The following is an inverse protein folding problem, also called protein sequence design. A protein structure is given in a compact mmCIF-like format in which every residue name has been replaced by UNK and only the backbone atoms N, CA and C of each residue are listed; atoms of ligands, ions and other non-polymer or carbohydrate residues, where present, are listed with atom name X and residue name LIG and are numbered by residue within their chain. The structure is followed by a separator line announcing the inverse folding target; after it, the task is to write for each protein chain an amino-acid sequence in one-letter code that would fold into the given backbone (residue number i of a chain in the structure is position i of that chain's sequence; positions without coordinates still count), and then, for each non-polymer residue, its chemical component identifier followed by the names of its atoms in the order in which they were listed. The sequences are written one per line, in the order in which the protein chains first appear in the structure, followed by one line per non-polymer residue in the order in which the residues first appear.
data_IF_019052534110
#
_entry.id   IF_019052534110
#
_cell.length_a   1.000
_cell.length_b   1.000
_cell.length_c   1.000
_cell.angle_alpha   90.00
_cell.angle_beta   90.00
_cell.angle_gamma   90.00
#
_symmetry.space_group_name_H-M   'P 1'
#
loop_
_entity.id
_entity.type
_entity.pdbx_description
1 polymer ?
#
# COMPACT_ATOMS: atom_id res chain seq x y z
N UNK A 1 5.13 -29.37 -0.14
CA UNK A 1 4.36 -27.82 -0.37
C UNK A 1 5.44 -27.25 -1.60
N UNK A 2 4.98 -26.62 -2.95
CA UNK A 2 5.44 -26.37 -4.10
C UNK A 2 6.15 -25.01 -3.66
N UNK A 3 6.81 -24.68 -2.74
CA UNK A 3 7.83 -23.17 -2.47
C UNK A 3 7.80 -22.22 -3.89
N UNK A 4 8.19 -22.55 -4.96
CA UNK A 4 8.57 -21.96 -6.12
C UNK A 4 6.87 -21.55 -6.21
N UNK A 5 5.58 -21.73 -6.82
CA UNK A 5 4.46 -21.99 -6.62
C UNK A 5 3.93 -20.95 -5.44
N UNK A 6 4.39 -21.24 -4.43
CA UNK A 6 3.72 -20.22 -3.11
C UNK A 6 4.48 -18.60 -3.49
N UNK A 7 5.89 -18.90 -3.19
CA UNK A 7 6.98 -17.19 -3.90
C UNK A 7 6.27 -16.77 -4.70
N UNK A 8 6.15 -17.40 -5.92
CA UNK A 8 5.67 -16.31 -6.81
C UNK A 8 4.07 -16.13 -6.77
N UNK A 9 3.30 -16.85 -6.38
CA UNK A 9 1.68 -16.15 -5.96
C UNK A 9 1.59 -15.34 -5.09
N UNK A 10 2.57 -15.05 -3.39
CA UNK A 10 2.99 -14.68 -2.60
C UNK A 10 3.48 -13.02 -3.55
N UNK A 11 4.24 -12.98 -4.53
CA UNK A 11 4.99 -11.92 -5.09
C UNK A 11 4.05 -11.17 -5.94
N UNK A 12 3.27 -11.83 -6.86
CA UNK A 12 2.53 -11.63 -7.63
C UNK A 12 1.29 -11.05 -7.14
N UNK A 13 0.86 -11.62 -5.86
CA UNK A 13 -0.08 -10.72 -4.89
C UNK A 13 0.53 -9.37 -4.42
N UNK A 14 1.73 -8.84 -4.14
CA UNK A 14 1.84 -7.83 -3.29
C UNK A 14 2.32 -7.28 -4.73
N UNK A 15 2.93 -7.19 -5.54
CA UNK A 15 2.84 -6.62 -6.63
C UNK A 15 1.74 -6.14 -7.10
N UNK A 16 0.24 -6.80 -7.15
CA UNK A 16 -0.93 -6.06 -7.53
C UNK A 16 -1.47 -5.09 -6.28
N UNK A 17 -1.01 -5.12 -4.88
CA UNK A 17 -1.60 -4.93 -3.88
C UNK A 17 -0.72 -3.07 -3.90
N UNK A 18 0.92 -3.05 -4.49
CA UNK A 18 1.95 -2.66 -4.97
C UNK A 18 1.12 -1.15 -5.58
N UNK A 19 0.70 -1.79 -7.08
CA UNK A 19 0.24 -0.90 -8.52
C UNK A 19 -0.66 0.00 -8.07
N UNK A 20 -1.93 -0.99 -7.64
CA UNK A 20 -3.14 -0.44 -6.56
C UNK A 20 -3.29 0.60 -5.89
N UNK A 21 -2.39 0.30 -4.89
CA UNK A 21 -2.38 1.55 -4.10
C UNK A 21 -1.27 2.21 -3.97
N UNK A 22 -0.47 2.24 -4.75
CA UNK A 22 0.59 3.70 -5.51
C UNK A 22 -0.42 4.53 -6.12
N UNK A 23 -1.47 4.25 -6.95
CA UNK A 23 -2.40 4.90 -8.31
C UNK A 23 -3.47 5.43 -7.28
N UNK A 24 -3.83 4.42 -6.02
CA UNK A 24 -4.83 5.31 -5.64
C UNK A 24 -4.64 6.82 -4.32
N UNK A 25 -3.35 6.59 -4.05
CA UNK A 25 -2.69 7.77 -3.06
C UNK A 25 -2.04 8.65 -4.26
N UNK A 26 -1.71 8.40 -5.36
CA UNK A 26 -1.22 9.83 -6.18
C UNK A 26 -2.55 10.33 -6.69
N UNK A 27 -3.99 9.67 -6.76
CA UNK A 27 -4.97 10.35 -7.35
C UNK A 27 -5.28 11.29 -6.00
N UNK A 28 -5.46 10.61 -4.88
CA UNK A 28 -6.04 10.97 -3.80
C UNK A 28 -5.07 12.42 -3.09
N UNK A 29 -3.51 12.29 -3.52
CA UNK A 29 -3.01 13.60 -3.21
C UNK A 29 -2.97 14.38 -4.26
N UNK A 30 -3.47 14.03 -5.52
CA UNK A 30 -3.80 15.11 -6.70
C UNK A 30 -5.04 15.87 -6.69
N UNK A 31 -5.85 15.05 -6.25
CA UNK A 31 -7.59 16.06 -5.56
C UNK A 31 -7.73 17.06 -4.52
N UNK A 32 -6.37 15.90 -3.43
CA UNK A 32 -5.83 17.26 -2.58
C UNK A 32 -5.15 18.22 -2.90
N UNK A 33 -4.23 18.26 -3.49
CA UNK A 33 -3.41 19.40 -3.99
C UNK A 33 -4.92 20.31 -5.23
N UNK A 34 -5.13 19.65 -5.78
CA UNK A 34 -6.23 21.14 -6.50
C UNK A 34 -7.40 21.53 -5.64
N UNK A 35 -7.56 20.75 -4.81
CA UNK A 35 -8.81 21.69 -3.54
C UNK A 35 -7.85 22.56 -2.78
N UNK A 36 -6.91 22.68 -2.50
CA UNK A 36 -6.22 23.04 -1.19
C UNK A 36 -6.24 22.53 -0.10
N UNK A 37 -6.26 21.31 0.07
CA UNK A 37 -6.29 20.58 1.14
C UNK A 37 -5.38 19.54 1.38
N UNK A 38 -4.33 19.88 1.01
CA UNK A 38 -3.42 18.96 0.80
C UNK A 38 -2.22 19.67 1.81
N UNK A 39 -1.85 19.12 3.15
CA UNK A 39 -1.07 19.23 4.13
C UNK A 39 0.26 19.78 3.46
N UNK A 40 1.15 20.79 4.50
CA UNK A 40 2.65 21.17 4.14
C UNK A 40 3.53 19.92 4.55
N UNK A 41 2.86 19.25 5.64
CA UNK A 41 3.73 18.34 6.16
C UNK A 41 3.73 16.66 5.80
N UNK A 42 4.64 15.99 5.74
CA UNK A 42 4.68 14.41 5.15
C UNK A 42 3.19 13.75 5.58
N UNK A 43 2.84 13.40 4.82
CA UNK A 43 1.41 12.07 4.87
C UNK A 43 1.74 10.87 5.60
N UNK A 44 1.12 10.28 7.05
CA UNK A 44 1.27 9.12 8.01
C UNK A 44 0.49 8.14 6.94
N UNK A 45 1.05 6.94 6.46
CA UNK A 45 0.36 5.63 5.69
C UNK A 45 0.62 4.90 6.81
N UNK A 46 -0.23 3.98 6.59
CA UNK A 46 -0.60 2.68 6.87
C UNK A 46 -0.77 1.48 5.97
N UNK A 47 -0.60 0.31 5.68
CA UNK A 47 -1.17 -0.76 4.99
C UNK A 47 -1.27 -2.16 5.99
N UNK A 48 -2.40 -2.96 6.09
CA UNK A 48 -2.89 -4.34 6.87
C UNK A 48 -2.53 -4.98 5.70
N UNK A 49 -2.06 -6.24 5.88
CA UNK A 49 -2.04 -7.50 5.29
C UNK A 49 -2.52 -8.41 6.49
N UNK A 50 -3.73 -9.13 5.92
CA UNK A 50 -4.68 -10.20 6.56
C UNK A 50 -4.59 -11.27 5.35
N UNK A 51 -4.09 -12.76 6.57
CA UNK A 51 -4.60 -13.85 5.40
C UNK A 51 -4.85 -14.92 6.43
N UNK A 52 -6.65 -15.10 5.96
CA UNK A 52 -7.50 -15.66 6.51
C UNK A 52 -6.64 -17.55 6.34
N UNK A 53 -6.41 -18.28 7.44
CA UNK A 53 -6.10 -19.52 7.32
C UNK A 53 -5.02 -19.91 7.81
N UNK A 54 -4.19 -18.79 7.97
CA UNK A 54 -2.96 -18.50 8.36
C UNK A 54 -2.56 -18.18 10.01
N UNK A 55 -3.45 -17.43 10.29
CA UNK A 55 -3.70 -16.59 11.07
C UNK A 55 -2.41 -15.48 11.07
N UNK A 56 -2.37 -14.85 9.81
CA UNK A 56 -1.47 -13.57 10.08
C UNK A 56 -1.69 -12.64 9.60
N UNK A 57 -1.41 -11.42 10.64
CA UNK A 57 -1.61 -9.83 10.14
C UNK A 57 0.01 -9.34 10.56
N UNK A 58 0.22 -8.37 9.00
CA UNK A 58 1.28 -7.63 9.12
C UNK A 58 0.38 -5.93 8.87
N UNK A 59 1.15 -5.03 9.85
CA UNK A 59 1.32 -3.78 9.90
C UNK A 59 2.51 -3.11 8.91
N UNK A 60 2.04 -2.60 8.45
CA UNK A 60 3.38 -1.60 7.61
C UNK A 60 2.88 -0.07 7.61
N UNK A 61 3.57 0.69 8.47
CA UNK A 61 3.54 1.88 8.70
C UNK A 61 4.65 2.45 7.89
N UNK A 62 4.17 3.85 7.40
CA UNK A 62 5.28 4.66 6.60
C UNK A 62 4.70 5.81 6.35
N UNK A 63 5.80 6.82 5.99
CA UNK A 63 5.67 8.04 5.21
C UNK A 63 5.48 8.52 4.00
N UNK A 64 4.98 9.39 3.41
CA UNK A 64 4.58 9.85 1.94
C UNK A 64 5.41 11.18 2.31
N UNK A 65 6.34 11.72 1.50
CA UNK A 65 6.60 12.80 0.94
C UNK A 65 5.60 13.45 0.14
N UNK A 66 5.26 14.70 0.22
CA UNK A 66 4.51 15.49 -0.79
C UNK A 66 4.84 16.53 -1.60
N UNK A 67 6.39 17.43 -0.90
CA UNK A 67 7.07 17.98 -1.88
C UNK A 67 8.85 17.82 -1.43
#
# INVERSE_FOLDING_TARGET
MNEDALNMSVRKFLKTIGVTAQREIEKAVRSAEENGSLPDSPLTAQASITVAGVELEVIVNGKIETR
#
